data_IF_870246209445
#
_entry.id   IF_870246209445
#
_cell.length_a   1.000
_cell.length_b   1.000
_cell.length_c   1.000
_cell.angle_alpha   90.00
_cell.angle_beta   90.00
_cell.angle_gamma   90.00
#
_symmetry.space_group_name_H-M   'P 1'
#
loop_
_entity.id
_entity.type
_entity.pdbx_description
1 polymer ?
#
# COMPACT_ATOMS: atom_id res chain seq x y z
N UNK A 1 18.92 -0.29 5.29
CA UNK A 1 17.83 0.68 5.55
C UNK A 1 16.76 -0.05 5.50
N UNK A 2 15.99 -0.91 5.21
CA UNK A 2 15.04 -1.97 4.59
C UNK A 2 14.63 -2.00 6.01
N UNK A 3 14.85 -2.68 6.77
CA UNK A 3 15.05 -2.82 8.51
C UNK A 3 14.55 -1.61 9.35
N UNK A 4 15.87 -0.59 8.82
CA UNK A 4 15.07 0.60 9.92
C UNK A 4 13.70 1.28 9.41
N UNK A 5 14.10 1.10 7.98
CA UNK A 5 12.60 1.86 7.59
C UNK A 5 11.20 0.81 7.57
N UNK A 6 11.07 -0.18 7.87
CA UNK A 6 10.23 -0.84 8.58
C UNK A 6 9.55 -0.99 9.59
N UNK A 7 10.70 -0.53 10.54
CA UNK A 7 10.46 -0.10 12.20
C UNK A 7 9.64 1.36 12.53
N UNK A 8 9.54 2.05 11.21
CA UNK A 8 9.32 3.27 11.55
C UNK A 8 7.83 3.41 11.61
N UNK A 9 7.64 3.42 10.13
CA UNK A 9 6.11 3.81 9.72
C UNK A 9 5.06 3.03 10.83
N UNK A 10 5.02 1.84 11.02
CA UNK A 10 4.47 0.98 12.01
C UNK A 10 4.36 1.75 13.53
N UNK A 11 4.78 2.25 14.18
CA UNK A 11 5.67 3.00 15.39
C UNK A 11 4.90 4.12 15.26
N UNK A 12 5.48 4.72 14.35
CA UNK A 12 4.35 6.44 14.10
C UNK A 12 2.62 6.15 14.39
N UNK A 13 2.54 4.82 13.57
CA UNK A 13 1.16 4.88 13.19
C UNK A 13 0.45 4.83 14.81
N UNK A 14 1.48 3.21 15.47
CA UNK A 14 0.85 3.19 16.79
C UNK A 14 0.74 4.22 17.93
N UNK A 15 1.49 5.56 17.53
CA UNK A 15 1.92 6.28 18.79
C UNK A 15 0.51 7.56 18.17
N UNK A 16 0.50 7.35 17.23
CA UNK A 16 -0.70 8.65 16.73
C UNK A 16 -2.29 7.84 17.62
N UNK A 17 -2.38 6.35 17.52
CA UNK A 17 -3.42 5.68 17.55
C UNK A 17 -3.55 6.00 19.53
N UNK A 18 -2.65 5.90 20.22
CA UNK A 18 -2.19 5.76 21.05
C UNK A 18 -2.61 7.72 21.88
N UNK A 19 -2.43 8.69 21.27
CA UNK A 19 -2.10 10.20 21.95
C UNK A 19 -3.68 10.43 21.75
N UNK A 20 -4.69 10.05 20.53
CA UNK A 20 -5.92 10.96 19.67
C UNK A 20 -6.80 9.96 20.40
N UNK A 21 -8.15 10.53 20.55
CA UNK A 21 -9.34 9.59 20.67
C UNK A 21 -9.82 9.14 19.22
N UNK A 22 -10.69 7.86 19.46
CA UNK A 22 -10.80 6.97 18.77
C UNK A 22 -11.93 7.92 17.58
N UNK A 23 -12.46 8.93 18.00
CA UNK A 23 -13.29 9.61 16.92
C UNK A 23 -12.72 11.07 16.20
N UNK A 24 -11.84 10.86 16.27
CA UNK A 24 -10.60 11.57 15.45
C UNK A 24 -9.52 10.81 14.95
N UNK A 25 -9.78 9.47 14.90
CA UNK A 25 -8.37 8.90 14.35
C UNK A 25 -8.09 9.36 12.98
N UNK A 26 -9.12 8.49 12.24
CA UNK A 26 -8.69 9.16 10.68
C UNK A 26 -8.53 10.61 10.47
N UNK A 27 -9.16 11.63 10.99
CA UNK A 27 -8.33 13.20 10.87
C UNK A 27 -6.91 12.59 11.27
N UNK A 28 -6.64 12.44 12.38
CA UNK A 28 -5.39 13.02 12.89
C UNK A 28 -4.82 11.63 12.00
N UNK A 29 -4.83 10.65 11.69
CA UNK A 29 -3.88 10.04 10.39
C UNK A 29 -3.42 10.37 9.45
N UNK A 30 -4.78 10.97 8.65
CA UNK A 30 -4.91 11.94 7.70
C UNK A 30 -4.07 12.95 7.58
N UNK A 31 -3.91 13.78 8.75
CA UNK A 31 -3.02 15.04 8.73
C UNK A 31 -1.39 14.92 9.06
N UNK A 32 -1.45 13.44 10.18
CA UNK A 32 0.05 12.75 9.95
C UNK A 32 0.60 12.45 8.91
N UNK A 33 -0.47 11.95 8.36
CA UNK A 33 0.97 11.24 6.75
C UNK A 33 0.43 12.26 5.63
N UNK A 34 0.02 13.40 6.08
CA UNK A 34 0.65 14.46 5.04
C UNK A 34 1.99 15.17 4.56
N UNK A 35 2.81 15.19 5.35
CA UNK A 35 4.32 15.25 5.51
C UNK A 35 4.53 14.17 4.97
N UNK A 36 4.51 13.01 5.22
CA UNK A 36 4.85 11.72 5.04
C UNK A 36 4.86 11.67 2.80
N UNK A 37 3.83 12.29 2.65
CA UNK A 37 3.61 12.78 1.47
C UNK A 37 4.58 13.25 0.54
N UNK A 38 6.06 13.82 1.69
CA UNK A 38 6.80 15.39 0.75
C UNK A 38 7.72 13.77 0.41
N UNK A 39 8.09 12.82 0.89
CA UNK A 39 9.01 11.93 0.40
C UNK A 39 8.41 11.18 -1.19
N UNK A 40 7.46 10.64 -1.35
CA UNK A 40 6.74 9.99 -2.88
C UNK A 40 6.75 11.47 -3.78
N UNK A 41 6.32 12.72 -3.03
CA UNK A 41 6.54 14.23 -4.20
C UNK A 41 7.50 14.23 -4.80
N UNK A 42 8.71 14.08 -4.20
CA UNK A 42 10.04 14.41 -4.13
C UNK A 42 11.04 13.28 -4.63
N UNK A 43 10.35 12.22 -3.90
CA UNK A 43 11.70 10.68 -4.40
C UNK A 43 11.75 10.36 -5.96
N UNK A 44 10.51 10.47 -7.04
CA UNK A 44 10.79 9.85 -8.34
C UNK A 44 11.80 11.00 -8.83
N UNK A 45 11.35 12.00 -8.78
CA UNK A 45 12.27 13.18 -9.41
C UNK A 45 13.74 13.64 -8.95
N UNK A 46 13.83 13.87 -7.70
CA UNK A 46 14.90 13.44 -7.31
C UNK A 46 15.98 12.76 -7.78
N UNK A 47 14.80 11.14 -6.87
CA UNK A 47 15.81 9.96 -7.72
C UNK A 47 16.29 9.60 -9.07
N UNK A 48 15.39 10.46 -9.82
CA UNK A 48 15.67 9.94 -11.34
C UNK A 48 16.33 11.21 -11.58
N UNK A 49 16.43 12.00 -10.89
CA UNK A 49 17.93 13.25 -11.25
C UNK A 49 19.29 13.11 -11.06
N UNK A 50 19.55 11.85 -9.54
CA UNK A 50 20.51 11.42 -9.00
C UNK A 50 21.11 10.32 -10.29
N UNK A 51 19.92 9.40 -10.32
CA UNK A 51 20.40 8.42 -11.59
C UNK A 51 20.99 9.31 -12.73
N UNK A 52 20.44 10.33 -13.49
CA UNK A 52 20.85 11.12 -14.35
C UNK A 52 22.20 11.61 -14.44
N UNK A 53 22.33 12.36 -13.16
CA UNK A 53 23.79 13.08 -12.82
C UNK A 53 24.08 12.57 -12.53
N UNK A 54 24.19 11.43 -11.50
CA UNK A 54 25.40 11.04 -10.45
C UNK A 54 25.26 9.60 -10.28
N UNK A 55 25.22 8.95 -9.63
CA UNK A 55 25.16 7.36 -9.47
C UNK A 55 23.77 7.18 -8.54
N UNK A 56 23.49 6.10 -9.33
CA UNK A 56 22.22 5.23 -8.19
C UNK A 56 22.57 5.04 -6.96
N UNK A 57 23.94 4.99 -6.13
CA UNK A 57 24.60 4.91 -4.65
C UNK A 57 23.72 6.30 -4.19
N UNK A 58 23.84 7.34 -4.85
CA UNK A 58 23.38 8.43 -4.04
C UNK A 58 21.87 8.13 -3.87
N UNK A 59 21.31 7.20 -4.38
CA UNK A 59 19.51 7.49 -4.03
C UNK A 59 19.53 7.07 -2.25
N UNK A 60 20.68 6.29 -2.02
CA UNK A 60 20.43 5.38 -0.65
C UNK A 60 21.43 6.59 0.23
N UNK A 61 22.45 7.27 0.04
CA UNK A 61 23.61 8.03 0.72
C UNK A 61 22.65 9.32 1.44
N UNK A 62 21.81 10.01 0.52
CA UNK A 62 21.30 10.84 0.98
C UNK A 62 20.57 10.77 2.11
N UNK A 63 20.04 9.73 2.58
CA UNK A 63 18.89 8.91 3.73
C UNK A 63 19.65 9.36 4.85
N UNK A 64 21.24 9.26 4.97
CA UNK A 64 22.02 9.22 6.25
C UNK A 64 21.67 10.76 6.69
N UNK A 65 21.77 12.14 6.17
CA UNK A 65 22.05 13.33 6.58
C UNK A 65 20.08 13.54 6.90
N UNK A 66 19.29 13.05 6.20
CA UNK A 66 17.63 13.04 6.48
C UNK A 66 17.65 11.62 7.95
N UNK A 67 18.26 10.90 8.11
CA UNK A 67 18.03 10.32 9.23
C UNK A 67 18.91 10.07 10.52
N UNK A 68 20.23 11.50 10.30
CA UNK A 68 20.62 11.87 11.37
C UNK A 68 19.63 13.35 11.78
N UNK A 69 18.89 13.49 10.92
CA UNK A 69 18.28 15.02 11.62
C UNK A 69 16.83 14.23 12.29
N UNK A 70 16.46 13.59 11.45
CA UNK A 70 14.95 12.55 12.50
C UNK A 70 15.49 12.30 13.54
N UNK A 71 16.39 11.60 13.88
CA UNK A 71 16.77 10.85 14.92
C UNK A 71 16.93 11.90 16.30
N UNK A 72 17.47 13.06 15.99
CA UNK A 72 17.78 14.04 16.94
C UNK A 72 16.56 14.53 16.91
N UNK A 73 15.13 14.51 15.86
CA UNK A 73 14.04 15.50 15.99
C UNK A 73 13.49 14.34 17.18
N UNK A 74 13.68 12.98 16.97
CA UNK A 74 12.84 11.77 17.53
C UNK A 74 13.42 12.23 19.31
N UNK A 75 14.53 12.17 19.65
CA UNK A 75 15.12 12.08 21.14
C UNK A 75 14.58 13.27 21.56
N UNK A 76 14.83 14.56 20.92
CA UNK A 76 14.33 15.67 21.81
C UNK A 76 12.81 16.25 21.75
N UNK A 77 11.89 15.87 20.54
CA UNK A 77 10.43 16.15 20.64
C UNK A 77 9.66 15.13 20.49
N UNK A 78 9.58 13.87 20.83
CA UNK A 78 9.28 12.66 20.70
C UNK A 78 8.84 11.91 22.23
N UNK A 79 7.14 11.97 23.09
CA UNK A 79 7.19 11.76 24.72
C UNK A 79 7.69 9.96 24.27
N UNK A 80 8.27 9.73 25.36
CA UNK A 80 8.75 8.33 25.94
C UNK A 80 7.61 7.70 26.35
N UNK A 81 6.65 6.88 25.25
CA UNK A 81 5.73 5.77 26.04
C UNK A 81 6.56 4.49 26.01
N UNK A 82 6.89 4.07 27.45
CA UNK A 82 7.22 2.43 27.53
C UNK A 82 5.99 1.84 28.00
N UNK A 83 5.59 1.25 27.24
CA UNK A 83 4.27 -0.29 28.54
C UNK A 83 5.15 -1.31 28.68
N UNK A 84 4.84 -1.78 30.01
CA UNK A 84 5.66 -2.98 30.40
C UNK A 84 5.19 -3.95 28.83
N UNK A 85 6.73 -4.60 28.87
CA UNK A 85 7.11 -5.48 27.99
C UNK A 85 6.25 -6.20 28.18
N UNK A 86 5.66 -7.04 27.28
CA UNK A 86 5.13 -8.62 27.01
C UNK A 86 6.28 -8.87 26.62
N UNK A 87 6.36 -10.31 26.93
CA UNK A 87 7.43 -11.12 26.92
C UNK A 87 7.06 -11.60 25.02
N UNK A 88 8.22 -11.24 24.53
CA UNK A 88 8.63 -10.78 23.07
C UNK A 88 8.45 -12.97 22.74
N UNK A 89 7.12 -12.53 21.25
CA UNK A 89 7.41 -14.26 20.95
C UNK A 89 8.44 -14.46 19.65
N UNK A 90 9.87 -14.88 20.00
CA UNK A 90 11.00 -15.10 19.59
C UNK A 90 10.44 -16.21 18.34
N UNK A 91 9.99 -16.96 18.81
CA UNK A 91 9.69 -18.20 17.85
C UNK A 91 8.56 -17.83 16.85
N UNK A 92 7.20 -17.33 17.21
CA UNK A 92 6.11 -17.22 16.52
C UNK A 92 7.09 -15.81 14.94
N UNK A 93 7.51 -15.18 15.61
CA UNK A 93 8.72 -13.95 14.58
C UNK A 93 9.45 -14.65 14.04
N UNK A 94 10.18 -15.76 14.27
CA UNK A 94 10.96 -16.25 13.26
C UNK A 94 10.17 -17.22 12.32
N UNK A 95 9.31 -17.62 12.70
CA UNK A 95 8.53 -18.36 11.97
C UNK A 95 7.53 -17.41 10.59
N UNK A 96 7.11 -16.60 11.34
CA UNK A 96 6.34 -15.38 10.38
C UNK A 96 7.93 -15.15 9.50
N UNK A 97 8.66 -14.26 9.64
CA UNK A 97 9.93 -13.69 9.61
C UNK A 97 10.27 -15.00 7.94
N UNK A 98 10.40 -16.03 8.22
CA UNK A 98 10.66 -17.00 7.48
C UNK A 98 9.86 -17.42 6.51
N UNK A 99 8.48 -17.36 6.69
CA UNK A 99 7.38 -17.50 5.95
C UNK A 99 7.25 -16.24 4.83
N UNK A 100 7.13 -15.27 5.48
CA UNK A 100 7.61 -13.70 4.42
C UNK A 100 8.71 -13.92 3.54
N UNK A 101 10.15 -13.71 4.21
CA UNK A 101 10.91 -13.88 3.07
C UNK A 101 11.03 -14.83 2.33
N UNK A 102 10.91 -16.10 2.40
CA UNK A 102 10.88 -16.96 1.60
C UNK A 102 9.77 -16.90 1.01
N UNK A 103 8.08 -16.56 0.78
CA UNK A 103 7.15 -16.43 -0.06
C UNK A 103 7.71 -15.22 -0.84
N UNK A 104 8.52 -13.92 -0.67
CA UNK A 104 8.68 -12.70 -1.22
C UNK A 104 9.65 -13.27 -2.13
N UNK A 105 10.87 -14.01 -1.44
CA UNK A 105 11.84 -14.61 -2.40
C UNK A 105 11.34 -15.62 -4.13
N UNK A 106 10.54 -16.08 -3.45
CA UNK A 106 9.82 -17.22 -4.36
C UNK A 106 9.17 -16.46 -5.71
N UNK A 107 8.13 -15.46 -5.01
CA UNK A 107 7.53 -14.29 -6.28
C UNK A 107 8.21 -13.59 -7.11
N UNK A 108 10.04 -13.34 -6.43
CA UNK A 108 10.84 -12.53 -7.69
C UNK A 108 11.78 -13.63 -8.34
N UNK A 109 11.81 -15.03 -7.55
CA UNK A 109 12.83 -16.22 -8.08
C UNK A 109 12.75 -16.52 -9.53
N UNK A 110 12.37 -16.55 -10.27
CA UNK A 110 12.37 -17.00 -11.50
C UNK A 110 12.82 -15.74 -12.40
N UNK A 111 12.90 -14.20 -12.21
CA UNK A 111 13.26 -13.40 -13.11
C UNK A 111 14.51 -12.66 -12.23
N UNK A 112 14.45 -12.65 -11.00
CA UNK A 112 15.28 -11.93 -10.39
C UNK A 112 16.58 -12.45 -10.35
N UNK A 113 16.89 -13.70 -9.34
CA UNK A 113 17.52 -15.02 -8.84
C UNK A 113 17.65 -15.79 -9.96
N UNK A 114 17.07 -15.93 -10.72
CA UNK A 114 17.49 -16.83 -11.97
C UNK A 114 17.30 -18.77 -11.41
N UNK A 115 16.17 -18.74 -10.42
CA UNK A 115 15.95 -19.80 -9.55
C UNK A 115 15.50 -21.30 -10.52
N UNK A 116 15.60 -22.61 -10.38
CA UNK A 116 15.21 -23.11 -11.05
C UNK A 116 13.93 -23.64 -10.47
N UNK A 117 12.91 -24.38 -11.07
CA UNK A 117 11.46 -24.35 -10.82
C UNK A 117 11.16 -25.16 -9.47
N UNK A 118 11.95 -25.88 -9.11
CA UNK A 118 12.56 -26.82 -8.04
C UNK A 118 12.60 -26.07 -6.65
N UNK A 119 13.79 -25.03 -6.96
CA UNK A 119 13.99 -23.93 -6.03
C UNK A 119 12.98 -23.25 -4.92
N UNK A 120 11.91 -22.79 -6.32
CA UNK A 120 10.95 -21.96 -6.68
C UNK A 120 9.61 -22.78 -5.48
N UNK A 121 9.70 -24.43 -6.16
CA UNK A 121 8.71 -25.12 -5.33
C UNK A 121 8.89 -25.32 -3.49
N UNK A 122 10.56 -25.04 -3.35
CA UNK A 122 10.66 -25.47 -1.88
C UNK A 122 10.78 -24.22 -1.19
N UNK A 123 11.26 -23.14 -1.83
CA UNK A 123 11.05 -21.94 -1.31
C UNK A 123 9.36 -21.58 -0.76
N UNK A 124 8.62 -22.08 -1.79
CA UNK A 124 6.75 -21.94 -1.38
C UNK A 124 6.22 -22.58 -0.39
N UNK A 125 6.91 -23.96 -0.73
CA UNK A 125 6.52 -24.67 0.52
C UNK A 125 7.82 -24.89 1.91
N UNK A 126 7.87 -24.22 2.10
CA UNK A 126 9.25 -23.54 3.26
C UNK A 126 8.38 -22.16 3.97
N UNK A 127 7.89 -21.28 2.96
CA UNK A 127 6.67 -20.37 3.45
C UNK A 127 5.58 -20.92 3.68
N UNK A 128 5.01 -21.86 3.30
CA UNK A 128 3.58 -22.07 2.98
C UNK A 128 3.66 -23.13 4.87
N UNK A 129 4.60 -24.31 4.65
CA UNK A 129 4.96 -24.93 6.11
C UNK A 129 5.10 -23.65 7.38
N UNK A 130 5.95 -22.64 7.09
CA UNK A 130 6.39 -21.69 8.15
C UNK A 130 4.88 -21.08 8.77
N UNK A 131 3.89 -20.84 7.74
CA UNK A 131 3.13 -19.71 7.93
C UNK A 131 1.91 -21.20 8.89
N UNK A 132 1.83 -21.84 8.34
CA UNK A 132 0.89 -23.12 8.99
C UNK A 132 1.31 -23.47 10.57
N UNK A 133 2.75 -23.40 11.10
CA UNK A 133 3.33 -23.62 12.09
C UNK A 133 3.19 -22.78 12.49
N UNK A 134 2.95 -21.25 12.18
CA UNK A 134 2.58 -20.01 13.35
C UNK A 134 1.36 -19.73 13.44
N UNK A 135 0.44 -20.37 12.34
CA UNK A 135 -1.13 -20.42 12.89
C UNK A 135 -1.64 -22.16 13.76
N UNK A 136 -0.74 -22.83 14.19
CA UNK A 136 -0.34 -23.80 15.02
C UNK A 136 0.08 -23.02 16.43
N UNK A 137 0.81 -22.77 16.84
CA UNK A 137 1.76 -22.14 17.52
C UNK A 137 0.94 -20.82 18.30
N UNK A 138 0.53 -20.33 17.40
CA UNK A 138 -0.15 -18.83 17.74
C UNK A 138 -1.38 -19.33 17.98
N UNK A 139 -1.98 -21.30 18.36
CA UNK A 139 -3.45 -21.22 18.72
C UNK A 139 -2.74 -21.90 19.79
N UNK A 140 -4.04 -20.71 20.71
CA UNK A 140 -3.80 -21.20 22.79
C UNK A 140 -2.79 -20.42 23.33
N UNK A 141 -1.64 -19.69 22.09
CA UNK A 141 -0.53 -19.11 22.85
C UNK A 141 -1.03 -17.54 23.04
N UNK A 142 -1.27 -17.31 24.33
CA UNK A 142 -1.47 -15.75 24.93
C UNK A 142 -0.41 -14.93 24.80
N UNK A 143 0.57 -15.37 24.49
CA UNK A 143 1.77 -14.53 24.30
C UNK A 143 2.24 -14.43 22.58
N UNK A 144 1.26 -14.83 21.92
CA UNK A 144 1.33 -14.83 20.25
C UNK A 144 2.01 -13.53 19.61
N UNK A 145 2.95 -13.37 18.68
CA UNK A 145 2.81 -12.08 17.90
C UNK A 145 1.72 -11.54 17.37
N UNK A 146 1.07 -11.93 16.78
CA UNK A 146 0.03 -11.65 16.35
C UNK A 146 -1.32 -12.66 16.87
N UNK A 147 -2.40 -12.23 17.52
CA UNK A 147 -3.43 -13.15 18.19
C UNK A 147 -4.36 -13.70 17.47
N UNK A 148 -4.90 -14.86 17.28
CA UNK A 148 -6.19 -15.37 16.54
C UNK A 148 -7.52 -14.39 16.84
N UNK A 149 -7.59 -13.81 17.99
CA UNK A 149 -8.58 -13.43 18.17
C UNK A 149 -8.85 -12.10 17.31
N UNK A 150 -7.91 -11.48 16.26
CA UNK A 150 -7.84 -10.37 15.56
C UNK A 150 -8.95 -10.75 14.42
N UNK A 151 -8.90 -12.19 14.33
CA UNK A 151 -10.04 -12.83 13.06
C UNK A 151 -11.50 -13.23 13.36
N UNK A 152 -11.67 -12.88 14.56
CA UNK A 152 -13.46 -12.88 15.20
C UNK A 152 -13.91 -11.92 15.04
N UNK A 153 -13.03 -10.41 14.76
CA UNK A 153 -14.16 -9.06 14.65
C UNK A 153 -13.94 -9.41 12.80
N UNK A 154 -15.49 -9.55 12.31
CA UNK A 154 -15.45 -9.59 11.04
C UNK A 154 -14.94 -8.04 10.49
N UNK A 155 -15.28 -7.29 10.80
CA UNK A 155 -14.83 -5.66 10.17
C UNK A 155 -13.28 -5.50 10.14
N UNK A 156 -12.47 -6.37 10.79
CA UNK A 156 -11.22 -6.77 10.88
C UNK A 156 -10.93 -7.45 9.57
N UNK A 157 -11.55 -8.84 9.46
CA UNK A 157 -11.03 -10.01 8.70
C UNK A 157 -11.55 -9.44 7.49
N UNK A 158 -12.16 -8.44 7.24
CA UNK A 158 -12.73 -7.97 5.74
C UNK A 158 -11.91 -6.58 5.60
N UNK A 159 -11.38 -5.77 5.94
CA UNK A 159 -10.44 -4.64 6.19
C UNK A 159 -9.37 -5.55 5.68
N UNK A 160 -8.69 -6.40 6.18
CA UNK A 160 -7.38 -6.99 6.08
C UNK A 160 -6.96 -7.83 4.71
N UNK A 161 -8.62 -8.68 4.64
CA UNK A 161 -8.56 -9.26 2.80
C UNK A 161 -8.85 -8.32 1.87
N UNK A 162 -9.66 -6.91 2.06
CA UNK A 162 -9.59 -5.97 1.35
C UNK A 162 -8.52 -5.51 0.92
N UNK A 163 -7.97 -5.23 2.03
CA UNK A 163 -6.17 -4.46 1.63
C UNK A 163 -5.65 -4.99 1.36
N UNK A 164 -5.12 -6.23 1.30
CA UNK A 164 -4.93 -7.71 0.39
C UNK A 164 -5.20 -7.56 -0.79
N UNK A 165 -6.32 -7.56 -1.32
CA UNK A 165 -6.64 -7.49 -2.90
C UNK A 165 -6.03 -6.01 -3.39
N UNK A 166 -6.72 -5.46 -2.55
CA UNK A 166 -6.69 -3.75 -2.94
C UNK A 166 -5.62 -3.32 -3.10
N UNK A 167 -4.54 -3.65 -2.46
CA UNK A 167 -3.06 -3.43 -2.85
C UNK A 167 -2.65 -4.06 -3.66
N UNK A 168 -2.77 -4.94 -4.40
CA UNK A 168 -2.08 -5.23 -5.35
C UNK A 168 -2.08 -4.76 -6.61
N UNK A 169 -3.20 -4.68 -6.68
CA UNK A 169 -3.93 -3.63 -7.26
C UNK A 169 -3.10 -1.91 -7.43
N UNK A 170 -2.83 -1.49 -6.54
CA UNK A 170 -2.26 -0.03 -6.27
C UNK A 170 -0.79 -0.36 -5.81
N UNK A 171 0.48 -1.47 -5.75
CA UNK A 171 0.94 -1.68 -5.81
C UNK A 171 1.91 -1.80 -7.31
N UNK A 172 0.62 -2.46 -8.39
CA UNK A 172 1.37 -2.34 -10.03
C UNK A 172 1.39 -1.09 -10.52
N UNK A 173 0.47 -0.47 -10.28
CA UNK A 173 0.23 1.01 -10.65
C UNK A 173 2.01 1.70 -9.99
N UNK A 174 2.71 2.35 -9.32
CA UNK A 174 3.58 2.88 -8.68
C UNK A 174 5.08 1.99 -9.74
N UNK A 175 4.72 0.96 -9.98
CA UNK A 175 5.84 0.49 -10.30
C UNK A 175 5.66 0.48 -11.96
N UNK A 176 4.81 0.24 -12.73
CA UNK A 176 3.97 0.09 -14.07
C UNK A 176 4.03 1.82 -14.61
N UNK A 177 3.43 2.86 -14.18
CA UNK A 177 3.50 4.48 -14.40
C UNK A 177 5.13 4.23 -14.95
N UNK A 178 6.33 4.50 -14.38
CA UNK A 178 7.65 5.01 -14.53
C UNK A 178 7.89 3.74 -15.65
N UNK A 179 7.66 3.11 -15.64
CA UNK A 179 8.28 2.20 -17.05
C UNK A 179 7.74 2.67 -17.61
N UNK A 180 6.19 2.52 -17.66
CA UNK A 180 5.56 2.72 -19.51
C UNK A 180 6.17 4.38 -19.54
N UNK A 181 6.41 5.07 -18.91
CA UNK A 181 6.59 6.27 -19.30
C UNK A 181 7.82 6.50 -20.05
N UNK A 182 9.20 5.66 -19.39
CA UNK A 182 10.19 5.65 -19.83
C UNK A 182 10.42 4.92 -21.01
N UNK A 183 9.70 3.58 -21.12
CA UNK A 183 10.31 2.62 -22.39
C UNK A 183 9.09 2.56 -23.54
N UNK A 184 7.83 3.04 -22.90
CA UNK A 184 6.84 2.95 -23.89
C UNK A 184 6.88 4.17 -24.21
N UNK A 185 6.75 5.69 -24.01
CA UNK A 185 6.86 7.08 -23.95
C UNK A 185 8.31 7.47 -24.93
N UNK A 186 9.46 6.56 -24.25
CA UNK A 186 10.44 7.48 -24.37
C UNK A 186 11.00 8.58 -23.86
N UNK A 187 10.28 8.66 -22.27
CA UNK A 187 10.77 9.79 -21.10
C UNK A 187 12.05 9.67 -20.46
N UNK A 188 12.93 10.82 -20.27
CA UNK A 188 13.76 10.25 -19.76
C UNK A 188 13.67 10.01 -17.77
N UNK A 189 14.41 9.56 -17.05
CA UNK A 189 14.28 9.22 -16.09
C UNK A 189 13.67 10.29 -14.69
N UNK A 190 14.41 11.67 -15.11
CA UNK A 190 13.92 12.78 -14.59
C UNK A 190 12.39 13.31 -15.52
N UNK A 191 12.14 13.67 -16.26
CA UNK A 191 10.96 13.89 -17.07
C UNK A 191 10.10 12.79 -16.40
N UNK A 192 9.93 11.10 -16.18
CA UNK A 192 9.06 10.25 -15.86
C UNK A 192 8.76 10.68 -14.65
N UNK A 193 10.34 11.26 -13.47
CA UNK A 193 9.65 11.47 -12.53
C UNK A 193 8.76 12.87 -11.94
N UNK A 194 9.30 13.97 -12.81
CA UNK A 194 8.08 14.72 -12.73
C UNK A 194 6.59 14.53 -13.24
N UNK A 195 6.80 13.75 -14.04
CA UNK A 195 4.81 13.51 -14.56
C UNK A 195 4.65 12.93 -13.37
N UNK A 196 5.03 12.15 -12.21
CA UNK A 196 4.44 10.80 -11.05
C UNK A 196 4.41 12.68 -10.13
N UNK A 197 4.66 13.80 -10.33
CA UNK A 197 4.59 14.74 -9.52
C UNK A 197 2.63 15.61 -9.15
N UNK A 198 1.88 15.47 -9.94
CA UNK A 198 0.44 15.41 -9.88
C UNK A 198 -0.16 14.37 -9.37
N UNK A 199 0.67 13.08 -9.26
CA UNK A 199 -0.48 12.04 -8.77
C UNK A 199 -0.17 12.16 -6.91
N UNK A 200 1.12 12.79 -6.92
CA UNK A 200 1.35 12.52 -5.12
C UNK A 200 0.64 13.82 -4.75
N UNK A 201 0.33 14.90 -5.74
CA UNK A 201 -0.73 16.25 -5.39
C UNK A 201 -1.77 15.76 -5.05
N UNK A 202 -2.68 15.17 -6.10
CA UNK A 202 -3.99 14.66 -6.00
C UNK A 202 -4.45 13.73 -4.63
N UNK A 203 -2.99 12.73 -4.47
CA UNK A 203 -3.02 12.11 -3.46
C UNK A 203 -3.23 12.95 -2.04
N UNK A 204 -2.33 14.28 -1.68
CA UNK A 204 -1.91 15.61 -0.54
C UNK A 204 -3.65 15.91 -0.49
N UNK A 205 -4.30 16.41 -1.73
CA UNK A 205 -5.23 16.84 -2.04
C UNK A 205 -6.71 16.36 -0.86
N UNK A 206 -6.75 15.40 -1.64
CA UNK A 206 -7.57 14.28 -1.31
C UNK A 206 -7.67 13.65 0.00
N UNK A 207 -6.66 13.88 1.10
CA UNK A 207 -6.37 13.46 2.46
C UNK A 207 -7.08 14.65 2.88
N UNK A 208 -7.11 15.65 2.74
CA UNK A 208 -7.79 16.67 3.77
C UNK A 208 -9.44 16.53 3.38
N UNK A 209 -10.02 15.69 2.45
CA UNK A 209 -11.59 15.74 2.22
C UNK A 209 -11.82 13.96 2.28
N UNK A 210 -11.48 13.63 2.92
CA UNK A 210 -11.03 12.10 2.41
C UNK A 210 -12.42 11.53 3.77
N UNK A 211 -12.30 12.46 4.85
CA UNK A 211 -12.48 12.15 6.39
C UNK A 211 -14.01 12.55 5.73
N UNK A 212 -14.72 14.00 5.45
CA UNK A 212 -16.20 14.64 5.32
C UNK A 212 -16.67 13.79 3.99
N UNK A 213 -15.68 12.72 2.82
CA UNK A 213 -16.64 11.99 1.97
C UNK A 213 -16.85 10.60 2.81
N UNK A 214 -16.15 9.98 3.65
CA UNK A 214 -16.46 8.95 4.21
C UNK A 214 -17.42 8.86 5.32
N UNK A 215 -17.31 10.17 5.38
CA UNK A 215 -18.48 10.35 6.68
C UNK A 215 -20.25 10.25 5.91
N UNK A 216 -20.09 11.20 4.93
CA UNK A 216 -20.76 11.48 3.99
C UNK A 216 -21.70 10.03 3.59
N UNK A 217 -20.68 9.61 2.73
CA UNK A 217 -21.35 8.46 1.93
C UNK A 217 -21.22 6.58 2.58
N UNK A 218 -20.53 6.77 3.43
CA UNK A 218 -20.01 5.77 4.12
C UNK A 218 -18.62 4.43 3.70
N UNK A 219 -18.07 3.91 4.02
CA UNK A 219 -17.18 3.32 3.83
C UNK A 219 -17.37 2.67 2.90
N UNK A 220 -18.11 1.58 2.39
CA UNK A 220 -18.84 0.38 1.24
C UNK A 220 -18.69 1.13 0.12
N UNK A 221 -19.56 2.85 -0.09
CA UNK A 221 -19.57 3.17 -1.08
C UNK A 221 -18.48 3.51 -1.55
N UNK A 222 -17.50 4.36 -0.75
CA UNK A 222 -16.45 5.32 -1.08
C UNK A 222 -14.80 3.63 -1.34
N UNK A 223 -14.85 2.77 -1.08
CA UNK A 223 -14.37 1.67 -1.30
C UNK A 223 -14.33 1.00 -2.54
N UNK A 224 -16.05 0.82 -2.82
CA UNK A 224 -16.23 0.27 -3.96
C UNK A 224 -16.34 1.41 -5.22
N UNK A 225 -16.58 2.35 -5.11
CA UNK A 225 -16.24 3.79 -6.50
C UNK A 225 -14.95 3.63 -6.39
N UNK A 226 -14.45 3.96 -5.41
CA UNK A 226 -12.53 3.92 -5.82
C UNK A 226 -12.20 3.44 -6.14
N UNK A 227 -12.29 1.72 -5.81
CA UNK A 227 -11.99 0.89 -6.62
C UNK A 227 -12.02 0.58 -7.93
N UNK A 228 -13.30 0.84 -8.20
CA UNK A 228 -13.85 0.69 -9.74
C UNK A 228 -13.03 1.96 -10.63
N UNK A 229 -13.35 2.93 -9.75
CA UNK A 229 -12.58 4.42 -10.29
C UNK A 229 -11.13 4.56 -11.22
N UNK A 230 -10.81 3.52 -10.04
CA UNK A 230 -8.85 3.36 -9.79
C UNK A 230 -9.06 2.56 -11.52
N UNK A 231 -9.66 1.58 -11.85
CA UNK A 231 -9.10 1.01 -12.80
C UNK A 231 -9.93 1.41 -14.14
N UNK A 232 -10.63 2.44 -13.97
CA UNK A 232 -11.33 3.33 -15.31
C UNK A 232 -10.56 4.17 -15.54
N UNK A 233 -9.44 4.93 -14.51
CA UNK A 233 -8.65 5.59 -14.34
C UNK A 233 -7.40 5.44 -14.75
N UNK A 234 -6.78 3.96 -14.68
CA UNK A 234 -6.00 3.78 -15.21
C UNK A 234 -5.89 2.95 -16.80
N UNK A 235 -7.07 2.86 -17.22
CA UNK A 235 -7.26 2.75 -18.58
C UNK A 235 -7.55 4.19 -19.41
N UNK A 236 -8.13 4.78 -18.82
CA UNK A 236 -8.10 6.82 -19.19
C UNK A 236 -6.66 6.73 -19.41
N UNK A 237 -5.81 6.68 -18.34
CA UNK A 237 -4.22 6.81 -18.58
C UNK A 237 -3.63 6.71 -19.81
N UNK A 238 -4.11 5.06 -20.12
CA UNK A 238 -3.28 4.79 -21.11
C UNK A 238 -4.13 5.36 -22.59
N UNK A 239 -5.80 5.16 -22.58
CA UNK A 239 -5.98 6.00 -23.65
C UNK A 239 -5.40 7.38 -24.04
N UNK A 240 -5.54 8.21 -23.00
CA UNK A 240 -5.14 9.67 -23.46
C UNK A 240 -3.05 9.32 -23.83
N UNK A 241 -2.28 8.79 -23.17
CA UNK A 241 -1.11 8.06 -23.36
C UNK A 241 -0.71 8.00 -24.94
N UNK A 242 -1.64 7.10 -25.53
CA UNK A 242 -2.11 6.40 -26.89
C UNK A 242 -2.57 7.06 -27.76
N UNK A 243 -3.47 8.07 -27.50
CA UNK A 243 -3.79 9.08 -28.37
C UNK A 243 -2.60 10.30 -28.75
N UNK A 244 -1.51 10.21 -27.65
CA UNK A 244 -0.51 11.36 -27.93
C UNK A 244 -0.96 12.55 -26.79
N UNK A 245 -1.99 13.01 -26.10
CA UNK A 245 -2.57 13.51 -25.55
C UNK A 245 -1.75 14.02 -24.46
N UNK A 246 -0.41 13.87 -24.40
CA UNK A 246 0.51 14.24 -23.42
C UNK A 246 0.42 15.59 -22.06
N UNK A 247 -0.44 16.43 -22.54
CA UNK A 247 -0.89 17.47 -21.76
C UNK A 247 -2.21 17.49 -20.97
N UNK A 248 -2.72 16.21 -21.38
CA UNK A 248 -3.73 15.43 -19.97
C UNK A 248 -3.34 14.52 -19.09
N UNK A 249 -2.32 13.85 -19.33
CA UNK A 249 -1.35 13.17 -18.40
C UNK A 249 -1.86 13.42 -16.99
N UNK A 250 -0.79 14.57 -16.85
CA UNK A 250 -1.00 15.33 -15.03
C UNK A 250 -2.24 15.55 -15.03
N UNK A 251 -3.66 15.58 -15.52
CA UNK A 251 -5.02 15.61 -15.29
C UNK A 251 -4.85 14.36 -15.12
N UNK A 252 -5.04 13.28 -15.66
CA UNK A 252 -5.36 11.89 -15.84
C UNK A 252 -4.68 11.15 -14.24
N UNK A 253 -3.21 11.68 -14.28
CA UNK A 253 -2.55 10.98 -12.92
C UNK A 253 -2.78 11.71 -11.72
N UNK A 254 -2.92 13.07 -11.61
CA UNK A 254 -3.49 14.03 -10.38
C UNK A 254 -5.00 13.19 -10.27
N UNK A 255 -6.02 12.22 -11.22
CA UNK A 255 -7.40 11.79 -10.60
C UNK A 255 -7.32 10.65 -10.38
N UNK A 256 -6.05 9.90 -10.44
CA UNK A 256 -5.66 8.79 -10.14
C UNK A 256 -4.81 8.86 -8.91
N UNK A 257 -4.33 9.93 -8.76
CA UNK A 257 -3.94 10.35 -7.31
C UNK A 257 -4.09 10.29 -6.04
N UNK A 258 -5.95 10.66 -6.49
CA UNK A 258 -6.93 11.26 -5.25
C UNK A 258 -7.82 10.23 -5.27
N UNK A 259 -8.15 9.05 -6.46
CA UNK A 259 -8.54 7.91 -6.18
C UNK A 259 -7.92 6.70 -5.07
N UNK A 260 -6.70 7.04 -5.67
CA UNK A 260 -5.82 5.74 -4.59
C UNK A 260 -5.57 6.24 -3.10
N UNK A 261 -5.73 7.51 -3.17
CA UNK A 261 -5.66 8.19 -1.61
C UNK A 261 -6.77 7.86 -0.56
N UNK A 262 -8.14 8.46 -1.63
CA UNK A 262 -9.40 7.96 -1.02
C UNK A 262 -9.58 6.44 -0.96
N UNK A 263 -9.15 5.19 -1.18
CA UNK A 263 -9.36 4.00 -1.22
C UNK A 263 -8.46 3.79 0.13
N UNK A 264 -7.24 3.91 -0.16
CA UNK A 264 -5.95 3.45 0.92
C UNK A 264 -6.25 4.10 1.84
N UNK A 265 -6.89 5.30 2.14
CA UNK A 265 -7.15 6.07 3.70
C UNK A 265 -8.15 5.09 4.71
N UNK A 266 -9.44 5.14 3.70
CA UNK A 266 -10.62 4.59 3.71
C UNK A 266 -10.45 3.31 4.26
N UNK A 267 -9.98 2.10 4.11
CA UNK A 267 -9.09 0.95 3.85
C UNK A 267 -8.80 0.89 5.56
N UNK A 268 -7.51 1.49 5.62
CA UNK A 268 -6.66 1.42 6.82
C UNK A 268 -7.58 1.92 7.95
N UNK A 269 -8.64 2.96 8.17
CA UNK A 269 -9.30 3.23 8.85
C UNK A 269 -10.47 2.18 8.69
N UNK A 270 -11.30 1.78 8.15
CA UNK A 270 -12.16 0.84 8.50
C UNK A 270 -11.31 -0.79 9.14
N UNK A 271 -10.40 -0.90 8.20
CA UNK A 271 -9.96 -2.14 9.00
C UNK A 271 -9.61 -2.08 10.49
N UNK A 272 -9.09 -0.90 11.08
CA UNK A 272 -8.73 -0.78 12.34
C UNK A 272 -9.65 -0.14 13.36
N UNK A 273 -10.89 0.60 12.69
CA UNK A 273 -11.85 0.77 13.36
C UNK A 273 -12.09 0.42 14.67
N UNK A 274 -12.77 -1.09 14.52
CA UNK A 274 -13.45 -1.31 15.91
C UNK A 274 -12.56 -2.72 16.59
N UNK A 275 -11.18 -2.37 16.82
CA UNK A 275 -10.40 -3.43 17.01
C UNK A 275 -10.26 -2.56 18.23
N UNK A 276 -10.32 -3.57 19.86
CA UNK A 276 -10.29 -3.10 21.08
C UNK A 276 -8.59 -2.29 21.33
N UNK A 277 -8.60 -1.96 22.39
CA UNK A 277 -7.44 -0.71 22.23
C UNK A 277 -5.97 -2.41 22.72
N UNK A 278 -6.54 -2.93 23.44
CA UNK A 278 -5.48 -4.36 23.59
C UNK A 278 -4.62 -4.98 22.50
N UNK A 279 -5.82 -4.98 21.37
CA UNK A 279 -5.84 -5.88 20.10
C UNK A 279 -5.26 -4.68 19.02
N UNK A 280 -5.23 -3.49 19.37
CA UNK A 280 -4.58 -2.36 18.28
C UNK A 280 -3.42 -2.37 18.04
N UNK A 281 -2.17 -2.57 18.86
CA UNK A 281 -0.60 -3.03 18.45
C UNK A 281 -0.43 -3.95 17.41
N UNK A 282 -1.20 -5.46 17.85
CA UNK A 282 -1.16 -6.40 16.73
C UNK A 282 -1.92 -6.21 15.67
N UNK A 283 -2.90 -5.80 15.48
CA UNK A 283 -3.79 -5.24 14.44
C UNK A 283 -3.19 -4.53 13.19
N UNK A 284 -2.47 -3.16 13.57
CA UNK A 284 -1.64 -2.38 13.06
C UNK A 284 -0.47 -3.19 12.35
N UNK A 285 -0.21 -3.97 13.09
CA UNK A 285 1.21 -4.70 12.71
C UNK A 285 0.84 -5.63 11.49
N UNK A 286 0.18 -6.42 11.73
CA UNK A 286 -0.49 -7.55 10.94
C UNK A 286 -0.91 -6.82 9.64
N UNK A 287 -1.62 -5.11 9.58
CA UNK A 287 -2.20 -4.81 8.74
C UNK A 287 -0.88 -4.37 7.89
N UNK A 288 0.05 -4.04 8.48
CA UNK A 288 1.36 -3.06 7.82
C UNK A 288 2.28 -4.06 6.85
N UNK A 289 2.45 -5.03 7.62
CA UNK A 289 3.30 -6.59 6.78
C UNK A 289 1.49 -7.19 5.83
N UNK A 290 0.74 -7.01 6.00
CA UNK A 290 -0.10 -7.28 5.07
C UNK A 290 -0.08 -7.07 3.88
N UNK A 291 0.03 -5.20 3.73
CA UNK A 291 0.36 -4.35 2.84
C UNK A 291 1.60 -4.55 2.05
N UNK A 292 2.72 -4.39 3.02
CA UNK A 292 3.89 -5.03 2.33
C UNK A 292 4.35 -5.78 1.00
N UNK A 293 3.37 -6.79 2.14
CA UNK A 293 3.55 -8.35 1.40
C UNK A 293 2.60 -8.23 -0.42
N UNK A 294 1.20 -7.62 -0.33
CA UNK A 294 0.55 -7.21 -1.55
C UNK A 294 1.09 -6.23 -2.28
N UNK A 295 1.83 -4.96 -1.87
CA UNK A 295 2.58 -4.58 -2.92
C UNK A 295 3.93 -5.43 -3.36
N UNK A 296 4.25 -5.96 -3.18
CA UNK A 296 5.65 -7.15 -3.56
C UNK A 296 5.01 -8.13 -4.66
N UNK A 297 3.65 -8.73 -4.06
CA UNK A 297 3.11 -9.41 -5.08
C UNK A 297 2.59 -9.04 -6.32
N UNK A 298 1.87 -7.12 -6.11
CA UNK A 298 1.34 -6.26 -7.17
C UNK A 298 2.32 -6.00 -8.15
N UNK A 299 3.89 -5.47 -7.93
CA UNK A 299 5.06 -5.33 -8.08
C UNK A 299 5.29 -6.62 -9.07
N UNK A 300 5.57 -7.64 -8.26
CA UNK A 300 5.63 -9.22 -9.40
C UNK A 300 4.77 -9.51 -10.31
N UNK A 301 3.40 -9.25 -10.01
CA UNK A 301 2.34 -9.22 -11.06
C UNK A 301 2.36 -8.39 -12.03
N UNK A 302 3.01 -7.36 -11.77
CA UNK A 302 3.16 -6.05 -13.02
C UNK A 302 4.15 -6.72 -13.84
N UNK A 303 5.12 -6.90 -13.43
CA UNK A 303 6.45 -8.02 -14.19
C UNK A 303 6.26 -8.61 -14.93
N UNK A 304 5.25 -9.82 -14.13
CA UNK A 304 5.12 -11.12 -14.79
C UNK A 304 3.82 -10.71 -16.33
N UNK A 305 2.98 -10.07 -16.40
CA UNK A 305 2.05 -9.27 -17.39
C UNK A 305 3.04 -8.51 -18.37
N UNK A 306 3.82 -7.94 -18.13
CA UNK A 306 4.77 -7.24 -19.01
C UNK A 306 5.57 -8.35 -20.01
N UNK A 307 6.35 -9.04 -18.53
CA UNK A 307 6.60 -10.43 -19.72
C UNK A 307 6.09 -11.07 -20.57
N UNK A 308 4.73 -11.59 -20.24
CA UNK A 308 4.35 -12.42 -20.82
C UNK A 308 4.11 -11.87 -21.74
N UNK A 309 2.92 -10.79 -22.44
CA UNK A 309 3.05 -9.58 -23.24
C UNK A 309 4.07 -9.35 -23.87
N UNK A 310 5.13 -9.10 -23.64
CA UNK A 310 6.54 -8.87 -24.12
C UNK A 310 7.27 -9.63 -24.71
N UNK A 311 6.93 -10.63 -24.52
CA UNK A 311 8.20 -11.98 -24.90
C UNK A 311 7.77 -12.34 -26.45
N UNK A 312 6.73 -12.41 -26.84
CA UNK A 312 6.39 -12.19 -28.52
C UNK A 312 6.90 -11.51 -29.05
N UNK A 313 7.30 -10.23 -28.35
CA UNK A 313 7.28 -8.98 -29.88
C UNK A 313 8.43 -7.98 -29.15
N UNK A 314 9.64 -8.54 -29.15
CA UNK A 314 11.27 -7.68 -28.34
C UNK A 314 11.48 -7.09 -30.05
N UNK A 315 10.84 -6.32 -30.48
CA UNK A 315 11.18 -5.55 -31.56
C UNK A 315 11.09 -4.46 -31.21
N UNK A 316 12.19 -3.09 -32.03
CA UNK A 316 12.13 -2.20 -31.52
C UNK A 316 11.39 -1.00 -31.97
N UNK A 317 9.98 -1.72 -32.50
CA UNK A 317 8.80 -1.00 -32.42
C UNK A 317 7.96 -0.37 -32.19
N UNK A 318 8.15 1.33 -31.94
CA UNK A 318 6.91 1.93 -30.85
C UNK A 318 5.78 1.52 -31.66
N UNK A 319 4.86 1.18 -31.85
CA UNK A 319 3.48 0.98 -31.71
C UNK A 319 3.47 -0.92 -31.64
N UNK A 320 4.45 -2.03 -31.28
CA UNK A 320 4.20 -2.82 -30.66
C UNK A 320 4.67 -2.83 -28.99
N UNK A 321 5.85 -1.89 -29.15
CA UNK A 321 5.86 -1.56 -27.58
C UNK A 321 4.78 -1.03 -26.73
N UNK A 322 3.87 -0.29 -27.24
CA UNK A 322 2.44 0.53 -27.07
C UNK A 322 1.06 -0.56 -27.25
N UNK A 323 1.39 -1.33 -28.13
CA UNK A 323 0.07 -2.76 -28.04
C UNK A 323 0.19 -3.68 -26.55
N UNK A 324 2.16 -3.78 -26.30
CA UNK A 324 2.18 -4.81 -24.86
C UNK A 324 1.47 -4.00 -23.93
N UNK A 325 2.24 -2.76 -23.66
CA UNK A 325 1.73 -1.75 -22.61
C UNK A 325 0.12 -2.01 -22.39
N UNK A 326 -0.13 -1.84 -23.32
CA UNK A 326 -2.03 -1.75 -23.31
C UNK A 326 -2.81 -3.15 -23.07
N UNK A 327 -2.30 -4.34 -23.34
CA UNK A 327 -2.55 -5.58 -22.65
C UNK A 327 -2.36 -5.43 -21.17
N UNK A 328 -0.94 -4.71 -20.83
CA UNK A 328 -0.93 -5.06 -19.63
C UNK A 328 -1.69 -4.29 -18.58
N UNK A 329 -2.12 -3.10 -18.92
CA UNK A 329 -3.56 -2.48 -18.10
C UNK A 329 -4.26 -2.75 -18.85
N UNK A 330 -4.64 -3.19 -19.13
CA UNK A 330 -6.08 -4.04 -19.47
C UNK A 330 -5.85 -5.31 -18.41
N UNK A 331 -4.89 -6.11 -18.59
CA UNK A 331 -5.20 -6.91 -17.41
C UNK A 331 -5.05 -6.44 -16.08
N UNK A 332 -4.09 -5.12 -15.96
CA UNK A 332 -3.51 -4.49 -14.63
C UNK A 332 -5.03 -3.84 -13.84
N UNK A 333 -6.22 -3.58 -15.08
CA UNK A 333 -7.71 -2.99 -14.43
C UNK A 333 -8.36 -4.02 -13.90
N UNK A 334 -8.44 -5.27 -14.78
CA UNK A 334 -9.46 -6.60 -13.99
C UNK A 334 -8.73 -6.77 -13.01
N UNK A 335 -7.72 -7.01 -12.43
CA UNK A 335 -6.89 -6.91 -11.19
C UNK A 335 -6.90 -6.03 -10.30
N UNK A 336 -6.86 -4.67 -10.50
CA UNK A 336 -7.66 -3.16 -9.51
C UNK A 336 -9.08 -3.76 -9.67
N UNK A 337 -9.90 -3.79 -10.37
CA UNK A 337 -11.28 -3.89 -10.10
C UNK A 337 -11.75 -5.44 -9.54
N UNK A 338 -11.19 -6.37 -9.38
CA UNK A 338 -11.66 -7.18 -8.38
C UNK A 338 -11.85 -7.28 -6.80
N UNK A 339 -11.69 -5.95 -6.59
CA UNK A 339 -11.66 -6.16 -5.17
C UNK A 339 -12.91 -5.32 -4.56
N UNK A 340 -13.27 -4.67 -5.71
CA UNK A 340 -14.73 -4.17 -5.65
C UNK A 340 -15.33 -5.34 -4.92
N UNK A 341 -16.08 -6.47 -5.65
CA UNK A 341 -16.59 -7.66 -4.42
C UNK A 341 -16.21 -7.95 -2.88
N UNK A 342 -15.08 -7.62 -2.62
CA UNK A 342 -15.01 -7.83 -1.32
C UNK A 342 -15.67 -6.60 -0.27
N UNK A 343 -15.50 -5.34 -1.42
CA UNK A 343 -15.57 -4.36 -0.34
C UNK A 343 -17.13 -4.19 -0.72
N UNK A 344 -17.88 -4.14 -1.46
CA UNK A 344 -19.30 -4.66 -1.50
C UNK A 344 -19.78 -5.18 -0.36
N UNK A 345 -19.55 -6.34 0.31
CA UNK A 345 -19.55 -7.21 1.46
C UNK A 345 -19.39 -6.38 2.79
N UNK A 346 -18.73 -5.53 2.88
CA UNK A 346 -18.64 -4.49 4.02
C UNK A 346 -19.71 -3.61 4.33
N UNK A 347 -19.87 -3.95 5.91
CA UNK A 347 -20.90 -3.32 6.39
C UNK A 347 -21.58 -2.11 6.02
N UNK A 348 -22.69 -1.67 5.49
CA UNK A 348 -23.17 -0.28 5.57
C UNK A 348 -23.07 0.35 6.78
N UNK A 349 -22.17 1.36 7.24
CA UNK A 349 -21.93 2.13 8.36
C UNK A 349 -23.22 3.43 8.80
N UNK A 350 -24.50 3.21 7.83
CA UNK A 350 -25.55 4.33 8.44
C UNK A 350 -26.47 3.67 9.88
N UNK A 351 -25.81 2.92 10.61
CA UNK A 351 -25.92 2.92 12.06
C UNK A 351 -25.03 3.70 12.78
N UNK A 352 -24.13 4.49 12.20
CA UNK A 352 -23.11 5.09 12.69
C UNK A 352 -23.95 6.60 13.64
N UNK A 353 -24.56 6.83 12.20
CA UNK A 353 -25.24 8.08 11.90
C UNK A 353 -26.57 7.83 13.16
N UNK A 354 -27.13 6.53 13.13
CA UNK A 354 -28.40 6.55 13.80
C UNK A 354 -28.42 6.58 15.22
N UNK A 355 -27.24 5.76 15.64
CA UNK A 355 -26.61 6.39 17.23
C UNK A 355 -26.26 7.28 17.95
N UNK A 356 -25.67 8.29 16.81
CA UNK A 356 -25.45 9.81 17.65
C UNK A 356 -26.73 10.21 17.24
N UNK A 357 -27.72 10.35 16.07
CA UNK A 357 -28.94 10.93 16.42
C UNK A 357 -30.33 10.15 17.57
N UNK A 358 -29.54 9.16 18.10
CA UNK A 358 -30.91 8.96 19.30
C UNK A 358 -30.18 9.14 20.47
N UNK A 359 -28.59 9.87 20.68
CA UNK A 359 -28.31 10.59 21.86
C UNK A 359 -28.79 11.59 21.76
N UNK A 360 -28.40 12.29 20.53
CA UNK A 360 -29.00 14.08 21.07
C UNK A 360 -30.21 14.27 20.69
N UNK A 361 -31.26 12.98 20.61
CA UNK A 361 -32.53 12.84 21.69
C UNK A 361 -32.87 12.63 23.04
N UNK A 362 -32.27 11.67 23.24
CA UNK A 362 -32.22 11.54 24.43
C UNK A 362 -31.40 12.76 25.75
N UNK A 363 -30.81 13.57 25.20
CA UNK A 363 -30.20 14.69 26.25
C UNK A 363 -31.55 16.00 25.75
N UNK A 364 -32.31 16.19 24.66
CA UNK A 364 -33.57 16.97 24.84
C UNK A 364 -34.85 16.70 25.44
#
# INVERSE_FOLDING_TARGET
QGVGGAMMVPVGRLTVMKIVPRSQYMAAMTFVTLPGQVGPLLGPALGGMLVEYASWHWIFLINIPVGIVGAIATLCLMPNYTLQTRRFDIFGFILLAAGMATLTLALDGKKGLGLSPLWLTALVAIGAGSMLCYLWHARGNRNALFSLKLFTNRTFSLGLGGSFAGRIGSGMLPFMTPVFLQIGLGFTPFHAGLMMIPMVLGSMGMKRIVVQVVNRFGYRRVLVTSTIGLALVSLLFMAVALAGWYWLLPVVLFLQGMINASRFSSMNTLTLKDLPDDLASSGNSLLSMVMQLSMSIGVTIAGMLLGLYGQQHISADAAIAHQVFLYTYLSMAVIIALPALIFSRVPDDTTTNTVIRRRKRSES
#
